data_IF_038350376855
#
_entry.id   IF_038350376855
#
_cell.length_a   1.000
_cell.length_b   1.000
_cell.length_c   1.000
_cell.angle_alpha   90.00
_cell.angle_beta   90.00
_cell.angle_gamma   90.00
#
_symmetry.space_group_name_H-M   'P 1'
#
loop_
_entity.id
_entity.type
_entity.pdbx_description
1 polymer ?
#
# COMPACT_ATOMS: atom_id res chain seq x y z
N UNK A 1 -3.00 43.26 -73.62
CA UNK A 1 -3.79 42.53 -72.92
C UNK A 1 -2.96 41.69 -72.28
N UNK A 2 -3.12 42.47 -70.87
CA UNK A 2 -2.19 41.59 -69.29
C UNK A 2 -3.30 41.14 -68.66
N UNK A 3 -3.42 39.63 -68.83
CA UNK A 3 -4.83 38.96 -67.87
C UNK A 3 -3.34 38.72 -66.02
N UNK A 4 -4.54 39.82 -65.12
CA UNK A 4 -4.31 39.74 -63.80
C UNK A 4 -4.52 38.41 -63.24
N UNK A 5 -3.60 37.63 -63.00
CA UNK A 5 -4.43 36.15 -62.62
C UNK A 5 -4.46 36.62 -60.54
N UNK A 6 -5.71 36.52 -60.20
CA UNK A 6 -6.08 36.36 -58.57
C UNK A 6 -5.99 34.84 -58.09
N UNK A 7 -5.09 35.00 -57.05
CA UNK A 7 -4.55 33.60 -56.77
C UNK A 7 -5.41 34.28 -55.16
N UNK A 8 -6.62 33.62 -55.39
CA UNK A 8 -7.15 33.61 -53.94
C UNK A 8 -6.56 32.46 -52.53
N UNK A 9 -6.14 32.98 -52.10
CA UNK A 9 -5.35 32.87 -50.95
C UNK A 9 -6.67 32.39 -49.74
N UNK A 10 -7.10 31.03 -49.96
CA UNK A 10 -7.78 30.43 -48.82
C UNK A 10 -7.34 30.16 -47.24
N UNK A 11 -7.34 31.11 -46.46
CA UNK A 11 -6.75 30.86 -45.09
C UNK A 11 -7.29 30.13 -44.27
N UNK A 12 -7.26 28.81 -44.40
CA UNK A 12 -7.72 27.91 -43.30
C UNK A 12 -7.16 28.18 -41.79
N UNK A 13 -8.13 28.97 -41.13
CA UNK A 13 -8.25 29.09 -39.56
C UNK A 13 -8.63 27.84 -38.55
N UNK A 14 -7.36 27.06 -38.92
CA UNK A 14 -7.78 25.37 -37.68
C UNK A 14 -7.80 26.44 -36.10
N UNK A 15 -9.06 26.83 -36.32
CA UNK A 15 -9.00 26.82 -34.59
C UNK A 15 -8.76 25.57 -34.01
N UNK A 16 -7.53 26.15 -33.35
CA UNK A 16 -7.46 25.60 -32.14
C UNK A 16 -9.07 25.51 -30.66
N UNK A 17 -9.67 24.35 -30.89
CA UNK A 17 -10.52 24.39 -30.09
C UNK A 17 -9.66 24.27 -28.99
N UNK A 18 -9.81 25.12 -28.00
CA UNK A 18 -9.53 24.79 -26.41
C UNK A 18 -9.85 23.50 -25.89
N UNK A 19 -9.39 22.74 -25.55
CA UNK A 19 -9.30 21.53 -24.92
C UNK A 19 -9.53 22.20 -23.36
N UNK A 20 -10.79 22.53 -23.29
CA UNK A 20 -11.25 23.28 -22.07
C UNK A 20 -11.75 22.36 -20.65
N UNK A 21 -11.48 20.68 -21.17
CA UNK A 21 -11.27 19.91 -19.77
C UNK A 21 -9.95 19.90 -18.97
N UNK A 22 -9.40 21.33 -18.56
CA UNK A 22 -8.88 21.45 -17.45
C UNK A 22 -9.20 20.53 -16.17
N UNK A 23 -9.09 19.25 -15.95
CA UNK A 23 -9.37 18.82 -14.52
C UNK A 23 -8.92 19.44 -13.43
N UNK A 24 -9.55 20.41 -13.36
CA UNK A 24 -8.92 20.73 -12.60
C UNK A 24 -9.54 20.08 -10.93
N UNK A 25 -9.04 19.52 -10.19
CA UNK A 25 -8.98 18.82 -9.17
C UNK A 25 -9.27 19.59 -7.97
N UNK A 26 -10.62 19.75 -7.55
CA UNK A 26 -10.65 20.87 -6.72
C UNK A 26 -11.00 20.31 -5.14
N UNK A 27 -10.34 18.98 -5.38
CA UNK A 27 -10.38 17.75 -3.96
C UNK A 27 -12.06 17.09 -3.83
N UNK A 28 -12.93 17.48 -4.56
CA UNK A 28 -14.23 16.73 -3.80
C UNK A 28 -13.59 14.95 -5.04
N UNK A 29 -14.06 14.23 -4.03
CA UNK A 29 -14.36 12.92 -4.02
C UNK A 29 -15.58 12.47 -4.53
N UNK A 30 -15.74 11.47 -5.41
CA UNK A 30 -16.90 10.75 -5.83
C UNK A 30 -17.23 9.98 -4.59
N UNK A 31 -18.99 9.81 -4.68
CA UNK A 31 -19.55 8.64 -3.77
C UNK A 31 -18.64 7.25 -3.61
N UNK A 32 -18.55 6.81 -2.71
CA UNK A 32 -17.97 4.85 -3.14
C UNK A 32 -19.02 4.03 -3.56
N UNK A 33 -18.40 3.33 -4.32
CA UNK A 33 -19.93 2.30 -4.84
C UNK A 33 -19.84 0.76 -3.96
N UNK A 34 -18.38 0.68 -3.46
CA UNK A 34 -18.00 -0.29 -3.14
C UNK A 34 -17.09 -0.01 -1.32
N UNK A 35 -17.49 -0.90 -0.05
CA UNK A 35 -16.64 -0.88 0.36
C UNK A 35 -15.77 -1.80 0.48
N UNK A 36 -14.43 -1.79 0.86
CA UNK A 36 -13.33 -2.92 0.76
C UNK A 36 -13.63 -4.20 0.79
N UNK A 37 -14.46 -4.37 2.16
CA UNK A 37 -14.66 -5.91 2.67
C UNK A 37 -15.28 -6.50 1.23
N UNK A 38 -16.55 -6.17 0.95
CA UNK A 38 -17.16 -6.31 -0.35
C UNK A 38 -15.85 -6.71 -1.63
N UNK A 39 -15.26 -5.85 -1.75
CA UNK A 39 -14.44 -5.91 -2.95
C UNK A 39 -13.27 -7.05 -2.44
N UNK A 40 -13.09 -7.46 -1.33
CA UNK A 40 -12.30 -8.71 -0.43
C UNK A 40 -12.86 -9.83 -1.25
N UNK A 41 -14.06 -9.77 -0.74
CA UNK A 41 -14.96 -11.28 -0.51
C UNK A 41 -15.05 -11.67 -1.92
N UNK A 42 -14.89 -10.87 -2.67
CA UNK A 42 -15.32 -11.34 -3.94
C UNK A 42 -14.30 -12.24 -4.98
N UNK A 43 -13.37 -11.27 -4.12
CA UNK A 43 -11.74 -11.97 -4.47
C UNK A 43 -11.29 -12.93 -3.88
N UNK A 44 -11.81 -13.54 -2.87
CA UNK A 44 -11.33 -14.38 -2.18
C UNK A 44 -12.65 -16.04 -2.88
N UNK A 45 -13.47 -15.14 -3.33
CA UNK A 45 -14.25 -16.63 -3.93
C UNK A 45 -13.77 -16.66 -5.23
N UNK A 46 -13.68 -15.44 -5.87
CA UNK A 46 -13.19 -16.02 -7.31
C UNK A 46 -11.65 -16.21 -7.82
N UNK A 47 -10.80 -15.68 -6.92
CA UNK A 47 -9.47 -15.75 -6.86
C UNK A 47 -9.16 -14.76 -7.64
N UNK A 48 -8.14 -14.48 -8.54
CA UNK A 48 -7.43 -12.88 -9.23
C UNK A 48 -8.12 -13.39 -10.54
N UNK A 49 -8.62 -11.47 -10.29
CA UNK A 49 -9.51 -11.02 -11.57
C UNK A 49 -9.35 -9.77 -11.66
N UNK A 50 -9.83 -9.52 -13.62
CA UNK A 50 -9.60 -7.89 -13.63
C UNK A 50 -11.29 -7.42 -12.83
N UNK A 51 -11.27 -6.69 -12.70
CA UNK A 51 -12.02 -5.81 -11.94
C UNK A 51 -13.24 -5.03 -13.52
N UNK A 52 -14.62 -6.25 -13.81
CA UNK A 52 -14.76 -4.85 -14.65
C UNK A 52 -16.17 -4.39 -14.42
N UNK A 53 -16.48 -4.20 -13.63
CA UNK A 53 -17.67 -3.13 -12.69
C UNK A 53 -16.92 -1.84 -12.62
N UNK A 54 -17.86 -1.20 -12.39
CA UNK A 54 -17.23 0.42 -11.97
C UNK A 54 -17.09 0.21 -10.49
N UNK A 55 -16.08 -0.10 -9.85
CA UNK A 55 -15.75 0.23 -8.34
C UNK A 55 -15.23 1.09 -7.79
N UNK A 56 -15.85 2.10 -6.94
CA UNK A 56 -15.01 2.90 -6.09
C UNK A 56 -14.74 2.59 -5.06
N UNK A 57 -13.75 2.98 -4.19
CA UNK A 57 -13.19 2.15 -2.58
C UNK A 57 -13.26 4.00 -2.22
N UNK A 58 -13.50 4.28 -1.40
CA UNK A 58 -12.90 5.94 -0.85
C UNK A 58 -12.80 5.24 0.78
N UNK A 59 -10.92 6.20 0.94
CA UNK A 59 -10.33 5.46 2.34
C UNK A 59 -9.07 6.76 2.10
N UNK A 60 -8.60 6.01 3.50
CA UNK A 60 -7.28 7.04 3.75
C UNK A 60 -6.09 6.51 3.50
N UNK A 61 -4.96 6.82 3.16
CA UNK A 61 -3.51 6.08 2.45
C UNK A 61 -3.24 5.73 4.45
N UNK A 62 -2.36 4.81 4.71
CA UNK A 62 -1.87 5.05 5.99
C UNK A 62 -0.68 3.87 5.83
N UNK A 63 0.20 3.92 4.46
CA UNK A 63 1.37 3.41 4.46
C UNK A 63 2.08 5.02 4.04
N UNK A 64 3.48 4.86 4.39
CA UNK A 64 4.37 6.02 4.26
C UNK A 64 6.14 5.10 3.31
N UNK A 65 6.71 6.40 2.79
CA UNK A 65 7.75 5.47 2.33
C UNK A 65 8.74 6.52 2.17
N UNK A 66 8.81 7.03 3.30
CA UNK A 66 9.66 8.27 3.45
C UNK A 66 11.09 7.50 4.25
N UNK A 67 10.67 6.14 4.77
CA UNK A 67 11.91 5.35 5.50
C UNK A 67 12.19 4.32 4.45
N UNK A 68 12.39 3.92 3.39
CA UNK A 68 12.19 2.94 2.57
C UNK A 68 11.95 1.27 2.56
N UNK A 69 10.98 1.32 3.97
CA UNK A 69 10.40 0.04 3.94
C UNK A 69 9.48 -0.26 3.15
N UNK A 70 8.11 0.61 2.43
CA UNK A 70 7.56 0.24 1.81
C UNK A 70 8.23 0.95 0.29
N UNK A 71 8.12 0.41 -0.98
CA UNK A 71 8.10 1.00 -1.98
C UNK A 71 7.38 0.51 -3.43
N UNK A 72 7.21 1.50 -3.84
CA UNK A 72 6.10 1.24 -5.12
C UNK A 72 4.70 1.15 -4.53
N UNK A 73 4.28 1.37 -3.52
CA UNK A 73 2.70 0.57 -3.56
C UNK A 73 2.06 1.98 -2.09
N UNK A 74 0.82 2.00 -2.15
CA UNK A 74 0.26 2.60 -1.47
C UNK A 74 -0.54 2.04 -0.44
N UNK A 75 -0.73 1.86 0.62
CA UNK A 75 -2.54 1.03 1.00
C UNK A 75 -3.04 2.10 1.65
N UNK A 76 -4.59 1.92 1.44
CA UNK A 76 -5.74 2.75 2.00
C UNK A 76 -6.53 1.73 2.58
N UNK A 77 -6.99 2.55 3.19
CA UNK A 77 -8.03 1.75 4.73
C UNK A 77 -8.67 2.42 4.66
N UNK A 78 -9.88 2.02 4.74
CA UNK A 78 -11.71 2.54 5.27
C UNK A 78 -12.56 1.62 6.44
N UNK A 79 -13.06 1.65 7.18
CA UNK A 79 -14.25 1.37 8.04
C UNK A 79 -14.08 -0.30 8.03
N UNK A 80 -13.75 -0.80 6.80
CA UNK A 80 -14.13 -2.44 6.69
C UNK A 80 -12.95 -3.11 6.26
N UNK A 81 -11.95 -2.37 5.58
CA UNK A 81 -10.85 -3.12 5.33
C UNK A 81 -9.47 -2.23 4.81
N UNK A 82 -8.64 -3.11 4.30
CA UNK A 82 -7.56 -2.23 3.35
C UNK A 82 -7.19 -2.89 2.27
N UNK A 83 -6.48 -2.43 0.81
CA UNK A 83 -6.35 -2.16 0.18
C UNK A 83 -4.87 -1.66 -0.71
N UNK A 84 -3.98 -2.59 -0.70
CA UNK A 84 -2.79 -2.05 -1.08
C UNK A 84 -3.06 -1.91 -2.77
N UNK A 85 -2.46 -0.32 -3.11
CA UNK A 85 -1.69 0.03 -4.59
C UNK A 85 -1.13 -0.81 -5.38
N UNK A 86 -0.46 -1.15 -6.36
CA UNK A 86 0.58 -1.00 -6.80
C UNK A 86 1.11 -0.14 -7.96
N UNK A 87 1.42 0.91 -7.44
CA UNK A 87 1.91 2.07 -8.16
C UNK A 87 3.19 1.78 -9.10
N UNK A 88 4.20 1.48 -8.07
CA UNK A 88 5.38 1.07 -9.07
C UNK A 88 6.15 2.32 -9.29
N UNK A 89 5.93 3.15 -8.26
CA UNK A 89 7.24 4.61 -8.65
C UNK A 89 7.67 4.89 -6.84
N UNK A 90 8.65 5.46 -6.73
CA UNK A 90 9.60 5.68 -5.07
C UNK A 90 8.56 7.65 -4.65
N UNK A 91 8.54 7.92 -3.30
CA UNK A 91 8.48 9.01 -2.81
C UNK A 91 7.12 9.52 -3.45
N UNK A 92 6.24 8.31 -2.85
CA UNK A 92 4.99 8.07 -2.66
C UNK A 92 4.23 9.30 -1.76
N UNK A 93 4.90 9.30 -0.61
CA UNK A 93 4.68 9.82 0.50
C UNK A 93 4.56 11.46 -0.03
N UNK A 94 4.76 11.88 -0.87
CA UNK A 94 5.18 13.28 -1.56
C UNK A 94 3.44 13.43 -2.55
N UNK A 95 3.36 12.33 -2.68
CA UNK A 95 2.04 12.73 -3.38
C UNK A 95 0.84 12.04 -2.88
N UNK A 96 0.83 11.05 -1.87
CA UNK A 96 -0.16 10.27 -1.59
C UNK A 96 0.30 10.32 0.50
N UNK A 97 0.28 11.59 0.94
CA UNK A 97 0.64 11.45 2.35
C UNK A 97 -0.10 10.78 3.08
N UNK A 98 0.52 10.11 4.60
CA UNK A 98 -0.52 9.41 5.41
C UNK A 98 -1.25 10.64 5.91
N UNK A 99 -2.26 9.51 5.65
CA UNK A 99 -3.82 9.98 6.11
C UNK A 99 -4.79 10.92 5.51
N UNK A 100 -4.59 11.28 3.78
CA UNK A 100 -5.19 11.74 2.75
C UNK A 100 -6.16 11.07 2.55
N UNK A 101 -7.23 11.67 2.44
CA UNK A 101 -8.59 10.80 1.68
C UNK A 101 -8.30 10.95 0.21
N UNK A 102 -8.34 9.42 -0.23
CA UNK A 102 -8.66 9.60 -1.33
C UNK A 102 -9.64 8.19 -2.41
N UNK A 103 -10.11 8.46 -3.53
CA UNK A 103 -11.06 7.30 -4.44
C UNK A 103 -10.40 6.72 -5.66
N UNK A 104 -10.58 5.13 -4.92
CA UNK A 104 -9.48 4.29 -6.09
C UNK A 104 -11.10 3.94 -6.52
N UNK A 105 -10.35 4.54 -8.33
CA UNK A 105 -11.42 3.85 -9.49
C UNK A 105 -10.65 2.63 -10.02
N UNK A 106 -11.49 1.58 -9.73
CA UNK A 106 -10.41 0.04 -9.77
C UNK A 106 -10.82 -0.82 -11.07
N UNK A 107 -12.04 0.41 -11.89
CA UNK A 107 -12.61 -0.44 -13.25
C UNK A 107 -11.30 -1.14 -13.60
N UNK A 108 -10.95 -2.25 -14.83
CA UNK A 108 -9.72 -1.94 -15.50
C UNK A 108 -8.36 -2.95 -14.55
N UNK A 109 -8.29 -2.48 -13.05
CA UNK A 109 -7.46 -2.98 -12.55
C UNK A 109 -7.53 -4.56 -12.09
N UNK A 110 -6.21 -4.98 -12.02
CA UNK A 110 -6.57 -6.63 -11.41
C UNK A 110 -6.04 -6.62 -10.30
N UNK A 111 -6.85 -7.25 -9.77
CA UNK A 111 -7.02 -7.62 -7.80
C UNK A 111 -6.52 -9.21 -7.64
N UNK A 112 -5.94 -9.12 -6.82
CA UNK A 112 -5.18 -10.47 -6.29
C UNK A 112 -4.95 -10.44 -4.49
N UNK A 113 -4.27 -11.64 -4.25
CA UNK A 113 -4.08 -11.61 -2.59
C UNK A 113 -2.49 -11.51 -2.87
N UNK A 114 -1.49 -10.38 -1.92
CA UNK A 114 -0.37 -11.21 -1.40
C UNK A 114 -0.23 -10.82 -0.18
N UNK A 115 0.39 -11.56 0.29
CA UNK A 115 0.82 -12.12 1.78
C UNK A 115 -0.45 -11.39 2.87
N UNK A 116 -1.58 -12.34 2.39
CA UNK A 116 -3.14 -12.16 3.28
C UNK A 116 -3.60 -10.57 2.92
N UNK A 117 -2.68 -9.42 2.03
CA UNK A 117 -3.21 -8.20 1.66
C UNK A 117 -3.58 -8.50 0.32
N UNK A 118 -5.08 -7.64 0.45
CA UNK A 118 -5.93 -7.70 -1.10
C UNK A 118 -4.80 -6.49 -1.70
N UNK A 119 -4.27 -6.71 -3.02
CA UNK A 119 -3.63 -5.73 -3.75
C UNK A 119 -4.08 -5.75 -4.99
N UNK A 120 -4.10 -4.28 -6.04
CA UNK A 120 -4.76 -3.63 -7.20
C UNK A 120 -3.71 -3.43 -7.44
N UNK A 121 -3.93 -3.86 -8.81
CA UNK A 121 -2.97 -2.43 -9.90
C UNK A 121 -2.91 -3.07 -11.52
N UNK A 122 -1.86 -3.73 -12.18
CA UNK A 122 -1.96 -4.45 -13.44
C UNK A 122 -2.36 -5.83 -13.20
N UNK A 123 -2.73 -6.49 -14.33
CA UNK A 123 -2.16 -8.21 -14.16
C UNK A 123 -0.56 -8.15 -14.71
N UNK A 124 -0.37 -8.83 -13.80
CA UNK A 124 1.42 -9.43 -14.35
C UNK A 124 1.61 -10.24 -15.13
N UNK A 125 2.45 -10.47 -15.82
CA UNK A 125 3.01 -11.59 -16.65
C UNK A 125 3.02 -12.82 -16.26
N UNK A 126 3.05 -14.07 -16.87
CA UNK A 126 2.28 -15.57 -15.97
C UNK A 126 3.78 -16.13 -15.69
N UNK A 127 4.73 -15.43 -16.44
CA UNK A 127 6.14 -15.93 -15.41
C UNK A 127 6.38 -15.15 -14.38
N UNK A 128 6.12 -14.09 -13.72
CA UNK A 128 6.14 -13.31 -12.75
C UNK A 128 5.88 -14.14 -11.37
N UNK A 129 6.96 -13.54 -10.39
CA UNK A 129 6.21 -14.47 -8.84
C UNK A 129 5.09 -13.17 -8.67
N UNK A 130 4.81 -12.26 -8.29
CA UNK A 130 3.77 -11.61 -8.27
C UNK A 130 2.45 -11.66 -9.02
N UNK A 131 1.54 -11.74 -8.75
CA UNK A 131 0.39 -11.58 -9.77
C UNK A 131 -0.13 -10.48 -10.00
N UNK A 132 -0.11 -9.22 -8.93
CA UNK A 132 -0.24 -7.83 -8.89
C UNK A 132 1.21 -7.36 -9.22
N UNK A 133 0.47 -6.68 -10.61
CA UNK A 133 1.75 -5.83 -11.10
C UNK A 133 1.59 -4.11 -11.28
N UNK A 134 2.54 -3.72 -11.19
CA UNK A 134 2.32 -2.31 -11.22
C UNK A 134 1.82 -1.06 -12.18
N UNK A 135 1.13 -0.38 -11.60
CA UNK A 135 0.01 0.86 -12.62
C UNK A 135 1.14 1.19 -14.02
N UNK A 136 2.06 1.23 -13.63
CA UNK A 136 3.10 1.41 -14.88
C UNK A 136 3.29 2.87 -15.24
N UNK A 137 2.84 3.78 -14.52
CA UNK A 137 2.58 5.00 -15.85
C UNK A 137 1.77 6.04 -14.26
N UNK A 138 2.22 7.45 -14.40
CA UNK A 138 1.79 8.48 -13.44
C UNK A 138 0.40 8.79 -13.76
N UNK A 139 0.30 8.75 -15.34
CA UNK A 139 -1.67 8.61 -16.06
C UNK A 139 -2.25 7.75 -15.95
N UNK A 140 -1.28 6.60 -15.57
CA UNK A 140 -2.61 5.41 -14.92
C UNK A 140 -2.57 5.26 -13.24
N UNK A 141 -1.91 5.59 -12.77
CA UNK A 141 -2.05 6.12 -10.98
C UNK A 141 -2.72 7.19 -10.99
N UNK A 142 -2.88 8.45 -11.85
CA UNK A 142 -3.42 9.60 -11.14
C UNK A 142 -5.30 8.96 -11.92
N UNK A 143 -5.32 7.80 -12.96
CA UNK A 143 -6.54 8.41 -12.99
C UNK A 143 -7.06 6.65 -11.91
N UNK A 144 -6.55 6.30 -11.36
CA UNK A 144 -6.91 4.73 -10.52
C UNK A 144 -7.31 5.76 -8.97
N UNK A 145 -6.32 6.72 -8.50
CA UNK A 145 -5.81 6.28 -7.56
C UNK A 145 -6.25 8.77 -7.72
N UNK A 146 -6.86 9.07 -6.91
CA UNK A 146 -7.87 10.22 -6.91
C UNK A 146 -7.75 10.60 -5.64
N UNK A 147 -7.04 11.99 -5.40
CA UNK A 147 -6.96 12.81 -4.65
C UNK A 147 -7.78 13.03 -4.07
N UNK A 148 -7.86 13.63 -2.53
CA UNK A 148 -8.60 14.76 -2.20
C UNK A 148 -7.48 16.08 -1.30
N UNK A 149 -8.47 17.28 -0.86
CA UNK A 149 -7.52 18.49 -0.33
C UNK A 149 -7.62 17.48 1.15
N UNK A 150 -8.03 16.34 1.54
CA UNK A 150 -8.53 16.35 3.15
C UNK A 150 -7.65 15.32 3.22
N UNK A 151 -6.19 15.53 4.22
CA UNK A 151 -5.28 15.05 5.31
C UNK A 151 -5.88 15.15 6.73
N UNK A 152 -5.81 14.28 7.59
CA UNK A 152 -6.68 13.79 8.78
C UNK A 152 -5.33 12.58 9.43
N UNK A 153 -5.11 12.89 10.53
CA UNK A 153 -4.11 11.51 11.47
C UNK A 153 -5.08 10.78 11.78
N UNK A 154 -4.39 9.23 11.12
CA UNK A 154 -4.46 8.47 11.20
C UNK A 154 -4.56 7.40 12.57
N UNK A 155 -5.56 7.25 13.26
CA UNK A 155 -5.42 5.94 14.68
C UNK A 155 -5.18 4.58 14.39
N UNK A 156 -4.04 3.92 14.61
CA UNK A 156 -4.01 2.18 14.18
C UNK A 156 -5.49 1.82 14.95
N UNK A 157 -5.36 0.81 14.73
CA UNK A 157 -6.53 -0.14 15.15
C UNK A 157 -5.52 -1.00 16.55
N UNK A 158 -5.95 -1.12 17.60
CA UNK A 158 -5.39 -1.40 18.74
C UNK A 158 -6.32 -2.91 19.04
N UNK A 159 -5.71 -3.63 19.19
CA UNK A 159 -5.53 -5.38 19.37
C UNK A 159 -4.42 -6.03 19.66
N UNK A 160 -4.88 -7.62 20.51
CA UNK A 160 -4.01 -8.58 20.92
C UNK A 160 -2.83 -8.90 19.83
N UNK A 161 -2.21 -10.17 20.19
CA UNK A 161 -1.62 -10.53 19.15
C UNK A 161 -2.89 -12.20 18.58
N UNK A 162 -3.16 -12.48 19.90
CA UNK A 162 -4.33 -13.80 19.86
C UNK A 162 -5.40 -12.93 19.20
N UNK A 163 -5.83 -11.88 18.86
CA UNK A 163 -7.06 -11.10 18.19
C UNK A 163 -6.65 -10.76 16.95
N UNK A 164 -5.79 -10.99 16.14
CA UNK A 164 -5.30 -10.93 14.71
C UNK A 164 -6.23 -12.22 13.46
N UNK A 165 -6.43 -11.31 13.37
CA UNK A 165 -7.03 -12.63 11.78
C UNK A 165 -6.88 -11.87 10.50
N UNK A 166 -6.86 -12.93 9.67
CA UNK A 166 -6.42 -12.91 7.98
C UNK A 166 -7.21 -11.40 7.51
N UNK A 167 -8.76 -11.26 7.86
CA UNK A 167 -9.62 -9.81 7.16
C UNK A 167 -8.92 -9.15 7.72
N UNK A 168 -8.32 -8.59 8.61
CA UNK A 168 -7.27 -7.71 9.45
C UNK A 168 -6.17 -7.01 8.54
N UNK A 169 -5.61 -8.66 7.40
CA UNK A 169 -4.38 -7.95 6.97
C UNK A 169 -4.51 -6.66 5.85
N UNK A 170 -3.41 -5.71 5.62
CA UNK A 170 -3.36 -4.25 5.28
C UNK A 170 -3.71 -3.64 5.95
N UNK A 171 -4.22 -3.52 7.13
CA UNK A 171 -4.83 -2.83 8.03
C UNK A 171 -3.42 -2.26 9.12
N UNK A 172 -3.90 -1.05 9.78
CA UNK A 172 -2.75 -0.12 10.49
C UNK A 172 -3.19 -0.61 11.64
N UNK A 173 -2.32 -1.95 12.46
CA UNK A 173 -2.64 -1.94 13.93
C UNK A 173 -1.40 -1.86 14.79
N UNK A 174 -1.71 -1.55 15.83
CA UNK A 174 -1.14 -1.13 16.87
C UNK A 174 -1.18 -2.69 18.05
N UNK A 175 0.08 -3.39 18.31
CA UNK A 175 0.46 -4.14 19.38
C UNK A 175 1.23 -3.30 20.60
N UNK A 176 0.81 -3.48 21.88
CA UNK A 176 1.19 -2.80 22.65
C UNK A 176 1.54 -4.22 23.83
N UNK A 177 2.75 -4.02 24.37
CA UNK A 177 3.75 -4.38 25.65
C UNK A 177 4.11 -5.61 24.88
N UNK A 178 5.09 -5.45 24.34
CA UNK A 178 5.67 -7.07 23.51
C UNK A 178 7.05 -6.66 23.60
N UNK A 179 7.95 -7.35 23.75
CA UNK A 179 9.35 -7.74 23.69
C UNK A 179 10.09 -8.43 23.23
N UNK A 180 11.57 -7.94 22.56
CA UNK A 180 11.98 -8.58 21.49
C UNK A 180 12.59 -10.08 21.86
N UNK A 181 12.36 -11.12 21.29
CA UNK A 181 12.73 -12.54 21.56
C UNK A 181 13.79 -12.78 20.02
N UNK A 182 14.78 -12.08 20.80
CA UNK A 182 16.19 -12.04 19.54
C UNK A 182 16.57 -13.20 19.38
N UNK A 183 15.97 -14.57 20.29
CA UNK A 183 16.31 -15.91 19.82
C UNK A 183 15.53 -16.56 18.30
N UNK A 184 14.47 -15.93 18.14
CA UNK A 184 13.81 -16.06 17.22
C UNK A 184 13.73 -15.29 15.90
N UNK A 185 14.65 -14.22 15.94
CA UNK A 185 15.04 -13.14 15.09
C UNK A 185 15.73 -13.75 13.63
N UNK A 186 15.31 -13.67 12.34
CA UNK A 186 16.09 -14.26 10.85
C UNK A 186 16.26 -13.09 10.47
N UNK A 187 17.78 -13.18 9.44
CA UNK A 187 17.39 -12.54 8.38
C UNK A 187 17.15 -12.89 7.45
N UNK A 188 16.29 -11.61 6.75
CA UNK A 188 14.95 -12.10 5.50
C UNK A 188 15.79 -12.52 4.48
N UNK A 189 17.13 -12.37 3.41
CA UNK A 189 17.53 -12.96 2.60
C UNK A 189 18.64 -14.18 2.72
N UNK A 190 18.95 -14.51 4.31
CA UNK A 190 19.56 -15.98 4.11
C UNK A 190 18.67 -16.77 5.55
N UNK A 191 17.26 -16.19 5.56
CA UNK A 191 17.26 -17.14 6.90
C UNK A 191 17.86 -17.78 8.37
N UNK A 192 18.97 -16.99 8.14
CA UNK A 192 19.60 -17.01 8.78
C UNK A 192 19.21 -16.29 10.66
N UNK A 193 19.89 -16.77 11.60
CA UNK A 193 19.42 -16.03 12.86
C UNK A 193 20.37 -15.00 12.73
N UNK A 194 19.88 -14.09 13.09
CA UNK A 194 20.87 -12.73 13.48
C UNK A 194 21.37 -12.95 15.22
N UNK A 195 22.55 -12.56 14.94
CA UNK A 195 23.34 -12.55 15.98
C UNK A 195 23.10 -11.12 16.84
N UNK A 196 22.40 -10.33 16.35
CA UNK A 196 22.29 -8.79 16.65
C UNK A 196 20.91 -8.65 16.54
N UNK A 197 20.40 -7.97 17.71
CA UNK A 197 19.30 -7.53 17.13
C UNK A 197 19.13 -5.59 16.66
N UNK A 198 19.08 -5.96 15.09
CA UNK A 198 19.04 -5.03 14.59
C UNK A 198 17.11 -5.54 13.51
N UNK A 199 16.73 -4.32 13.05
CA UNK A 199 15.77 -4.67 12.44
C UNK A 199 15.37 -5.41 11.21
N UNK A 200 16.55 -5.00 10.58
CA UNK A 200 16.83 -5.93 8.84
C UNK A 200 16.29 -7.23 9.24
N UNK A 201 15.21 -7.85 8.00
CA UNK A 201 14.81 -9.19 8.15
C UNK A 201 13.44 -9.16 9.05
N UNK A 202 13.71 -10.15 9.88
CA UNK A 202 12.49 -10.73 10.90
C UNK A 202 12.56 -10.57 11.74
N UNK A 203 12.05 -10.06 13.18
CA UNK A 203 12.24 -10.02 14.08
C UNK A 203 11.31 -10.14 15.18
N UNK A 204 11.03 -11.06 15.70
CA UNK A 204 10.06 -11.59 17.03
C UNK A 204 9.99 -11.15 18.00
N UNK A 205 8.69 -10.72 18.55
CA UNK A 205 8.23 -10.56 19.55
C UNK A 205 6.98 -11.03 20.25
N UNK A 206 7.55 -11.21 21.67
CA UNK A 206 6.52 -11.71 22.67
C UNK A 206 5.50 -10.71 23.03
N UNK A 207 4.10 -11.24 23.51
CA UNK A 207 3.69 -10.50 24.69
C UNK A 207 3.85 -11.20 25.65
N UNK A 208 3.60 -10.64 26.63
CA UNK A 208 3.23 -11.33 28.36
C UNK A 208 2.37 -12.57 28.52
N UNK A 209 1.24 -13.19 27.74
CA UNK A 209 0.62 -13.98 27.47
C UNK A 209 1.42 -14.94 26.66
N UNK A 210 2.66 -15.01 26.23
CA UNK A 210 3.83 -15.70 25.57
C UNK A 210 3.23 -15.67 24.04
N UNK A 211 2.38 -15.22 23.60
CA UNK A 211 1.55 -15.03 22.13
C UNK A 211 3.16 -14.43 21.15
N UNK A 212 3.07 -14.90 19.86
CA UNK A 212 4.60 -14.28 19.06
C UNK A 212 3.90 -13.40 17.83
N UNK A 213 4.49 -12.26 17.41
CA UNK A 213 4.66 -11.83 16.18
C UNK A 213 5.79 -11.39 15.49
N UNK A 214 6.14 -11.81 14.35
CA UNK A 214 6.85 -11.25 13.96
C UNK A 214 7.33 -9.43 13.03
N UNK A 215 8.25 -8.60 13.18
CA UNK A 215 8.03 -7.32 12.92
C UNK A 215 9.22 -7.80 11.36
N UNK A 216 8.77 -7.49 10.24
CA UNK A 216 9.34 -7.19 8.89
C UNK A 216 10.16 -5.86 8.42
N UNK A 217 11.25 -5.66 8.02
CA UNK A 217 12.13 -4.79 7.95
C UNK A 217 12.80 -5.28 6.40
N UNK A 218 12.52 -4.13 5.81
CA UNK A 218 13.32 -4.36 4.39
C UNK A 218 15.10 -4.12 4.85
N UNK A 219 15.79 -4.66 3.84
CA UNK A 219 17.24 -4.47 4.13
C UNK A 219 17.45 -2.58 3.32
N UNK A 220 16.38 -2.41 2.29
CA UNK A 220 16.42 -1.16 1.74
C UNK A 220 15.89 0.44 3.27
N UNK A 221 15.35 -0.48 4.27
CA UNK A 221 14.42 0.64 5.22
C UNK A 221 16.06 1.62 5.66
N UNK A 222 15.80 2.34 6.17
CA UNK A 222 16.93 3.47 6.38
C UNK A 222 17.14 3.16 7.86
N UNK A 223 16.31 2.29 8.54
CA UNK A 223 16.52 1.66 9.98
C UNK A 223 17.18 0.41 10.12
N UNK A 224 17.11 -0.13 8.92
CA UNK A 224 17.49 -1.87 8.79
C UNK A 224 18.41 -1.86 9.57
N UNK A 225 19.42 -1.22 9.99
CA UNK A 225 20.92 -1.63 10.63
C UNK A 225 20.71 -0.94 12.14
N UNK A 226 19.70 -0.49 12.33
CA UNK A 226 19.55 0.51 13.63
C UNK A 226 18.99 -1.29 14.61
N UNK A 227 19.70 -0.28 15.99
CA UNK A 227 19.51 -1.66 17.12
C UNK A 227 17.74 -1.39 17.58
N UNK A 228 17.09 -2.75 17.93
CA UNK A 228 15.74 -3.05 18.37
C UNK A 228 16.40 -2.70 19.83
N UNK A 229 15.25 -1.62 19.78
CA UNK A 229 14.76 -1.79 21.66
C UNK A 229 14.89 -3.07 22.42
N UNK A 230 15.70 -3.24 23.77
CA UNK A 230 15.26 -4.36 24.62
C UNK A 230 14.45 -4.11 25.21
N UNK A 231 14.04 -3.33 25.78
CA UNK A 231 12.72 -3.15 26.80
C UNK A 231 11.55 -3.43 25.97
N UNK A 232 10.05 -3.26 26.50
CA UNK A 232 8.73 -3.51 26.23
C UNK A 232 8.50 -2.29 25.48
N UNK A 233 8.09 -2.46 24.38
CA UNK A 233 7.66 -1.68 23.03
C UNK A 233 6.15 -1.90 23.33
N UNK A 234 5.57 -0.56 21.81
CA UNK A 234 4.44 -0.27 21.39
C UNK A 234 4.99 -0.42 20.12
N UNK A 235 4.08 -1.15 19.32
CA UNK A 235 4.54 -1.13 17.38
C UNK A 235 3.24 -1.09 17.13
N UNK A 236 3.57 -0.07 15.84
CA UNK A 236 2.38 0.29 14.86
C UNK A 236 3.06 -0.63 13.55
N UNK A 237 2.38 -1.04 12.37
CA UNK A 237 2.40 -1.51 11.03
C UNK A 237 1.27 -1.74 10.56
N UNK A 238 1.85 -2.32 9.47
CA UNK A 238 0.55 -2.99 8.40
C UNK A 238 0.83 -4.12 8.21
N UNK A 239 0.00 -4.87 8.63
CA UNK A 239 -0.57 -6.07 9.27
C UNK A 239 -0.51 -7.08 7.29
N UNK A 240 0.45 -8.02 7.59
CA UNK A 240 0.80 -9.12 6.55
C UNK A 240 0.80 -10.11 7.59
N UNK A 241 0.24 -11.38 6.26
CA UNK A 241 0.62 -12.75 6.55
C UNK A 241 0.96 -13.49 5.78
N UNK A 242 2.06 -14.18 6.07
CA UNK A 242 3.07 -14.96 5.06
C UNK A 242 4.13 -16.26 5.69
N UNK A 243 4.43 -16.84 5.34
CA UNK A 243 5.52 -18.36 6.05
C UNK A 243 6.71 -17.36 6.16
N UNK A 244 6.93 -16.99 7.49
CA UNK A 244 8.01 -16.48 8.39
C UNK A 244 9.04 -17.85 7.93
N UNK A 245 8.64 -18.97 8.08
CA UNK A 245 9.81 -20.14 7.36
C UNK A 245 9.26 -21.17 7.01
N UNK A 246 10.02 -21.66 6.21
CA UNK A 246 9.13 -23.02 4.72
C UNK A 246 8.36 -23.40 5.41
N UNK A 247 7.55 -23.85 6.91
CA UNK A 247 6.60 -24.58 7.14
C UNK A 247 6.35 -23.69 8.39
N UNK A 248 6.03 -22.62 8.75
CA UNK A 248 5.49 -21.64 9.71
C UNK A 248 4.82 -20.04 9.19
N UNK A 249 3.59 -20.64 8.97
CA UNK A 249 2.76 -19.09 8.92
C UNK A 249 2.25 -18.42 9.99
N UNK A 250 2.49 -17.33 10.00
CA UNK A 250 2.45 -15.77 10.81
C UNK A 250 2.08 -14.80 10.53
N UNK A 251 1.64 -14.31 11.21
CA UNK A 251 1.45 -12.80 11.12
C UNK A 251 2.62 -11.92 11.39
N UNK A 252 2.76 -11.10 11.10
CA UNK A 252 3.96 -10.18 10.90
C UNK A 252 3.50 -8.56 10.54
N UNK A 253 3.77 -7.48 11.62
CA UNK A 253 3.82 -5.63 11.13
C UNK A 253 5.04 -5.42 10.02
N UNK A 254 4.12 -4.67 9.15
CA UNK A 254 5.75 -3.98 8.29
C UNK A 254 5.34 -2.40 8.80
N UNK A 255 6.29 -2.07 9.83
CA UNK A 255 6.38 -0.80 9.81
C UNK A 255 6.79 0.08 8.96
N UNK A 256 6.03 1.26 8.81
CA UNK A 256 6.27 2.38 8.09
C UNK A 256 7.53 3.29 8.25
N UNK A 257 8.34 3.69 9.85
CA UNK A 257 9.01 3.66 9.52
C UNK A 257 9.42 3.94 11.45
N UNK A 258 10.90 3.86 12.02
CA UNK A 258 11.36 3.35 12.86
C UNK A 258 10.59 3.66 14.08
N UNK A 259 9.81 4.97 14.27
CA UNK A 259 8.70 5.67 15.33
C UNK A 259 8.25 4.72 15.29
N UNK A 260 7.48 4.09 14.46
CA UNK A 260 6.31 2.88 15.09
C UNK A 260 6.43 2.29 16.21
N UNK A 261 8.11 2.12 16.68
CA UNK A 261 8.20 1.25 17.62
C UNK A 261 8.35 2.56 18.51
N UNK A 262 8.06 2.23 19.81
CA UNK A 262 8.05 3.48 20.74
C UNK A 262 7.71 2.23 22.20
N UNK A 263 9.02 2.96 22.88
CA UNK A 263 9.18 2.47 24.35
C UNK A 263 8.03 2.95 25.15
N UNK A 264 7.95 1.90 25.98
CA UNK A 264 6.55 2.05 27.23
C UNK A 264 7.12 1.97 28.48
#
# INVERSE_FOLDING_TARGET
MRYISCILILLILIGCVPVTDKFVNDGSLPDRTNSIDILRDDIVKYGGVTITNNVIVVGRVTSADSEDNFYGSVVVEDESGAVEVMVGTSNLEALYPEGLCVALYLQGCYADYSRGVLQVGSEAPEYEYYRVGNLMSPQRSDSVIRRSFDVRPIAPMECTIAELHRSMCGRLVKIKGVALDDSSSIDALTGEGLSRAIWRGYSMFRDAQGDSIAVYTSDYARYAEHRIPTDSVDIVGILQWDKYRASEECYYLKMRYEADCTLR
#
